data_IF_657529610971
#
_entry.id   IF_657529610971
#
_cell.length_a   1.000
_cell.length_b   1.000
_cell.length_c   1.000
_cell.angle_alpha   90.00
_cell.angle_beta   90.00
_cell.angle_gamma   90.00
#
_symmetry.space_group_name_H-M   'P 1'
#
loop_
_entity.id
_entity.type
_entity.pdbx_description
1 polymer ?
#
# COMPACT_ATOMS: atom_id res chain seq x y z
N UNK A 1 14.39 -11.00 33.00
CA UNK A 1 14.15 -10.46 31.38
C UNK A 1 12.75 -10.30 31.42
N UNK A 2 12.36 -9.23 31.60
CA UNK A 2 10.74 -8.59 31.24
C UNK A 2 10.84 -8.32 29.65
N UNK A 3 9.40 -8.64 29.71
CA UNK A 3 8.73 -8.53 28.28
C UNK A 3 8.13 -7.47 28.29
N UNK A 4 8.35 -6.55 26.78
CA UNK A 4 7.39 -5.39 27.02
C UNK A 4 6.28 -5.80 25.38
N UNK A 5 5.21 -5.32 25.55
CA UNK A 5 4.50 -5.06 23.58
C UNK A 5 3.76 -4.44 23.61
N UNK A 6 4.22 -3.68 22.16
CA UNK A 6 4.00 -2.40 21.77
C UNK A 6 2.48 -2.58 21.84
N UNK A 7 1.80 -1.25 21.88
CA UNK A 7 0.21 -1.36 22.01
C UNK A 7 -0.06 0.06 20.68
N UNK A 8 -0.66 0.34 20.00
CA UNK A 8 -0.67 -1.21 18.95
C UNK A 8 0.58 -1.84 18.18
N UNK A 9 -0.57 -3.07 18.12
CA UNK A 9 0.77 -3.92 17.02
C UNK A 9 -0.13 -5.32 16.44
N UNK A 10 0.07 -5.70 16.08
CA UNK A 10 -0.84 -6.90 14.71
C UNK A 10 -1.53 -6.53 13.92
N UNK A 11 -2.73 -7.14 13.25
CA UNK A 11 -3.66 -6.67 12.54
C UNK A 11 -4.62 -5.26 12.31
N UNK A 12 -4.12 -5.10 11.43
CA UNK A 12 -5.37 -3.21 11.55
C UNK A 12 -6.61 -3.88 10.34
N UNK A 13 -7.48 -2.69 10.56
CA UNK A 13 -8.45 -2.73 9.60
C UNK A 13 -8.86 -3.20 9.00
N UNK A 14 -7.74 -2.99 7.29
CA UNK A 14 -7.76 -3.51 6.60
C UNK A 14 -6.88 -5.02 6.46
N UNK A 15 -5.95 -5.54 6.52
CA UNK A 15 -5.93 -6.31 6.93
C UNK A 15 -6.97 -7.71 7.48
N UNK A 16 -7.19 -7.52 8.47
CA UNK A 16 -8.83 -8.27 8.84
C UNK A 16 -9.73 -8.37 8.23
N UNK A 17 -10.08 -6.82 7.80
CA UNK A 17 -10.81 -7.09 6.42
C UNK A 17 -10.65 -8.48 5.12
N UNK A 18 -9.35 -8.44 4.77
CA UNK A 18 -9.16 -8.51 3.44
C UNK A 18 -8.97 -10.30 3.60
N UNK A 19 -8.28 -10.50 4.79
CA UNK A 19 -8.25 -12.62 5.16
C UNK A 19 -10.10 -12.78 5.24
N UNK A 20 -10.65 -12.12 5.77
CA UNK A 20 -11.86 -12.20 6.14
C UNK A 20 -13.02 -12.60 4.95
N UNK A 21 -12.51 -11.73 3.71
CA UNK A 21 -12.98 -11.83 2.30
C UNK A 21 -12.68 -13.65 1.65
N UNK A 22 -11.27 -13.27 1.72
CA UNK A 22 -10.79 -14.94 1.07
C UNK A 22 -11.06 -15.74 2.01
N UNK A 23 -11.85 -16.11 3.53
CA UNK A 23 -12.25 -17.06 4.18
C UNK A 23 -12.97 -17.12 3.73
N UNK A 24 -14.48 -16.41 4.09
CA UNK A 24 -15.92 -16.18 3.44
C UNK A 24 -15.93 -16.72 1.89
N UNK A 25 -14.95 -16.29 1.10
CA UNK A 25 -15.35 -17.06 -0.37
C UNK A 25 -14.98 -18.35 -0.15
N UNK A 26 -13.90 -18.71 0.39
CA UNK A 26 -13.92 -20.27 0.42
C UNK A 26 -14.72 -21.09 0.87
N UNK A 27 -15.61 -20.64 2.27
CA UNK A 27 -16.89 -21.17 3.07
C UNK A 27 -17.93 -21.34 2.04
N UNK A 28 -18.20 -20.07 1.30
CA UNK A 28 -19.64 -19.72 0.50
C UNK A 28 -19.68 -20.69 -0.29
N UNK A 29 -18.37 -20.32 -1.49
CA UNK A 29 -18.43 -20.80 -3.26
C UNK A 29 -17.17 -21.93 -2.83
N UNK A 30 -17.06 -22.35 -1.62
CA UNK A 30 -15.76 -23.92 -2.10
C UNK A 30 -14.82 -23.60 -2.76
N UNK A 31 -13.57 -24.50 -2.56
CA UNK A 31 -12.20 -24.38 -3.35
C UNK A 31 -12.26 -24.58 -4.60
N UNK A 32 -11.64 -23.83 -5.65
CA UNK A 32 -10.02 -23.26 -5.08
C UNK A 32 -10.91 -21.77 -5.35
N UNK A 33 -10.22 -20.78 -4.47
CA UNK A 33 -10.67 -19.19 -4.77
C UNK A 33 -9.21 -18.70 -5.07
N UNK A 34 -9.15 -17.38 -6.63
CA UNK A 34 -7.71 -17.36 -6.34
C UNK A 34 -7.50 -16.08 -6.00
N UNK A 35 -6.83 -15.61 -5.76
CA UNK A 35 -6.05 -14.26 -5.08
C UNK A 35 -4.59 -13.83 -5.99
N UNK A 36 -4.91 -12.99 -6.07
CA UNK A 36 -4.36 -11.98 -7.10
C UNK A 36 -2.98 -11.17 -6.09
N UNK A 37 -1.58 -11.50 -6.28
CA UNK A 37 -1.05 -11.78 -5.39
C UNK A 37 -1.21 -11.88 -3.45
N UNK A 38 0.15 -12.40 -2.74
CA UNK A 38 -0.66 -12.20 -1.58
C UNK A 38 -1.55 -11.48 -1.20
N UNK A 39 -2.40 -11.72 -0.59
CA UNK A 39 -3.79 -11.12 0.46
C UNK A 39 -3.01 -9.93 0.79
N UNK A 40 -1.73 -10.20 1.88
CA UNK A 40 -1.24 -9.37 2.74
C UNK A 40 0.09 -9.98 2.72
N UNK A 41 0.64 -9.35 3.20
CA UNK A 41 2.45 -9.90 2.92
C UNK A 41 2.70 -10.27 4.96
N UNK A 42 2.28 -11.42 4.99
CA UNK A 42 2.45 -12.29 5.56
C UNK A 42 2.82 -13.94 5.50
N UNK A 43 3.80 -14.36 5.75
CA UNK A 43 4.02 -16.19 4.97
C UNK A 43 2.68 -17.00 5.91
N UNK A 44 2.38 -16.83 7.34
CA UNK A 44 2.08 -17.96 8.05
C UNK A 44 0.57 -17.15 7.45
N UNK A 45 -0.29 -16.51 7.10
CA UNK A 45 -1.68 -15.94 6.83
C UNK A 45 -1.42 -16.51 5.81
N UNK A 46 -0.30 -16.70 4.64
CA UNK A 46 -0.20 -17.06 2.94
C UNK A 46 -0.96 -18.21 2.87
N UNK A 47 0.40 -19.20 3.59
CA UNK A 47 -0.12 -20.59 4.48
C UNK A 47 -1.20 -20.85 4.37
N UNK A 48 -1.63 -20.42 5.78
CA UNK A 48 -3.06 -20.94 6.13
C UNK A 48 -4.02 -20.93 5.22
N UNK A 49 -3.85 -19.82 4.52
CA UNK A 49 -5.45 -19.72 3.07
C UNK A 49 -4.71 -20.48 2.38
N UNK A 50 -3.72 -21.08 1.71
CA UNK A 50 -3.79 -21.97 1.06
C UNK A 50 -3.89 -23.21 1.38
N UNK A 51 -3.60 -23.38 2.29
CA UNK A 51 -4.04 -25.24 3.05
C UNK A 51 -6.04 -25.11 2.86
N UNK A 52 -6.65 -24.09 3.15
CA UNK A 52 -8.14 -23.75 3.36
C UNK A 52 -8.49 -23.93 1.89
N UNK A 53 -7.49 -23.47 0.73
CA UNK A 53 -8.39 -23.60 -1.13
C UNK A 53 -7.79 -22.33 -1.81
N UNK A 54 -7.24 -21.55 -1.14
CA UNK A 54 -6.70 -20.06 -1.61
C UNK A 54 -5.35 -20.45 -2.87
N UNK A 55 -5.40 -19.97 -3.96
CA UNK A 55 -4.67 -20.19 -4.99
C UNK A 55 -3.83 -18.94 -5.14
N UNK A 56 -2.88 -18.45 -5.17
CA UNK A 56 -2.25 -16.71 -5.10
C UNK A 56 -1.44 -17.48 -6.74
N UNK A 57 -1.98 -16.10 -6.93
CA UNK A 57 -1.39 -16.04 -8.79
C UNK A 57 -0.44 -14.57 -8.92
N UNK A 58 0.49 -14.82 -9.67
CA UNK A 58 0.88 -13.34 -9.61
C UNK A 58 0.42 -12.41 -10.98
N UNK A 59 -0.64 -12.67 -11.89
CA UNK A 59 -0.95 -12.38 -13.38
C UNK A 59 -2.63 -13.20 -13.28
N UNK A 60 -3.57 -12.12 -14.18
CA UNK A 60 -4.38 -12.98 -13.97
C UNK A 60 -4.61 -13.84 -15.43
N UNK A 61 -3.92 -13.67 -16.10
CA UNK A 61 -3.82 -15.01 -17.34
C UNK A 61 -3.41 -16.61 -16.64
N UNK A 62 -3.28 -16.36 -15.54
CA UNK A 62 -2.96 -17.85 -14.33
C UNK A 62 -4.29 -18.16 -13.81
N UNK A 63 -5.18 -17.50 -13.55
CA UNK A 63 -6.69 -17.40 -13.34
C UNK A 63 -7.36 -18.27 -14.33
N UNK A 64 -8.39 -19.43 -14.60
CA UNK A 64 -9.50 -19.97 -15.02
C UNK A 64 -10.25 -18.82 -15.85
N UNK A 65 -10.89 -19.13 -16.58
CA UNK A 65 -12.18 -18.73 -17.15
C UNK A 65 -13.42 -18.87 -16.02
N UNK A 66 -14.34 -17.62 -16.08
CA UNK A 66 -15.73 -18.10 -15.03
C UNK A 66 -15.14 -18.54 -13.16
N UNK A 67 -13.93 -18.13 -13.10
CA UNK A 67 -13.28 -18.32 -11.91
C UNK A 67 -13.89 -17.08 -10.90
N UNK A 68 -13.78 -17.21 -9.51
CA UNK A 68 -13.47 -16.04 -8.56
C UNK A 68 -12.44 -15.74 -8.30
N UNK A 69 -11.79 -14.60 -8.47
CA UNK A 69 -10.75 -13.78 -8.40
C UNK A 69 -10.83 -12.72 -6.93
N UNK A 70 -10.20 -12.76 -6.24
CA UNK A 70 -9.66 -11.83 -4.89
C UNK A 70 -8.69 -10.83 -5.25
N UNK A 71 -8.37 -9.60 -5.32
CA UNK A 71 -7.55 -8.71 -5.39
C UNK A 71 -7.16 -8.15 -3.53
N UNK A 72 -6.00 -8.48 -4.24
CA UNK A 72 -5.22 -8.45 -2.22
C UNK A 72 -5.66 -7.12 -1.91
N UNK A 73 -5.33 -6.72 -0.68
CA UNK A 73 -5.54 -5.39 0.35
C UNK A 73 -4.46 -4.45 -0.22
N UNK A 74 -3.91 -4.67 -0.88
CA UNK A 74 -2.59 -3.28 -1.65
C UNK A 74 -3.51 -2.74 -2.94
N UNK A 75 -4.59 -3.33 -3.17
CA UNK A 75 -5.14 -2.56 -4.62
C UNK A 75 -4.64 -3.24 -6.00
N UNK A 76 -5.28 -2.74 -6.95
CA UNK A 76 -4.48 -3.00 -7.96
C UNK A 76 -4.79 -2.16 -9.04
N UNK A 77 -4.21 -1.90 -10.61
CA UNK A 77 -4.25 -1.13 -11.47
C UNK A 77 -5.75 -1.19 -12.08
N UNK A 78 -5.66 0.34 -12.71
CA UNK A 78 -7.30 0.18 -13.83
C UNK A 78 -7.58 -0.90 -14.98
N UNK A 79 -6.06 -0.96 -14.76
CA UNK A 79 -6.07 -2.11 -16.79
C UNK A 79 -6.34 -3.84 -15.72
N UNK A 80 -5.43 -4.09 -14.65
CA UNK A 80 -5.64 -5.29 -13.71
C UNK A 80 -7.24 -5.50 -13.29
N UNK A 81 -8.38 -4.49 -13.61
CA UNK A 81 -9.68 -4.50 -12.99
C UNK A 81 -10.46 -4.81 -14.62
N UNK A 82 -10.20 -3.61 -15.57
CA UNK A 82 -10.02 -4.01 -16.72
C UNK A 82 -10.13 -5.12 -17.77
N UNK A 83 -9.19 -5.80 -17.17
CA UNK A 83 -9.00 -7.15 -17.35
C UNK A 83 -9.60 -8.15 -17.11
N UNK A 84 -9.98 -8.39 -15.65
CA UNK A 84 -10.87 -9.18 -15.07
C UNK A 84 -12.45 -9.25 -15.41
N UNK A 85 -12.70 -7.78 -15.86
CA UNK A 85 -13.83 -7.25 -16.31
C UNK A 85 -13.86 -8.00 -17.58
N UNK A 86 -13.32 -7.64 -19.12
CA UNK A 86 -13.25 -8.64 -20.11
C UNK A 86 -13.23 -9.94 -20.18
N UNK A 87 -12.66 -10.55 -18.79
CA UNK A 87 -12.87 -12.04 -18.88
C UNK A 87 -14.13 -12.51 -17.99
N UNK A 88 -14.72 -11.53 -17.74
CA UNK A 88 -16.04 -12.16 -17.08
C UNK A 88 -15.53 -12.78 -15.59
N UNK A 89 -14.48 -12.71 -15.13
CA UNK A 89 -14.02 -12.61 -14.09
C UNK A 89 -15.21 -12.21 -12.74
N UNK A 90 -15.64 -13.44 -11.59
CA UNK A 90 -16.38 -12.87 -10.80
C UNK A 90 -15.36 -12.42 -9.38
N UNK A 91 -15.42 -11.08 -9.33
CA UNK A 91 -14.18 -10.46 -8.49
C UNK A 91 -14.97 -10.08 -7.26
N UNK A 92 -13.90 -10.49 -6.20
CA UNK A 92 -14.76 -9.44 -4.76
C UNK A 92 -13.06 -8.72 -4.63
N UNK A 93 -12.97 -7.33 -3.86
CA UNK A 93 -12.27 -6.38 -3.74
C UNK A 93 -11.68 -6.81 -2.59
N UNK A 94 -10.55 -6.82 -2.00
CA UNK A 94 -10.25 -6.75 -0.70
C UNK A 94 -9.35 -5.46 -0.26
N UNK A 95 -9.10 -4.77 -1.42
CA UNK A 95 -8.43 -3.64 -1.36
C UNK A 95 -8.92 -3.20 0.22
N UNK A 96 -7.88 -2.53 0.98
CA UNK A 96 -8.26 -1.55 1.86
C UNK A 96 -8.78 -0.36 1.56
N UNK A 97 -9.92 -0.10 2.41
CA UNK A 97 -10.23 1.09 2.08
C UNK A 97 -10.04 2.59 1.95
N UNK A 98 -8.53 2.85 2.46
CA UNK A 98 -7.02 3.71 2.94
C UNK A 98 -6.82 3.33 2.11
N UNK A 99 -6.74 2.55 1.03
CA UNK A 99 -5.68 2.70 -0.60
C UNK A 99 -6.81 2.98 -1.70
N UNK A 100 -7.71 2.57 -1.52
CA UNK A 100 -8.73 2.77 -1.89
C UNK A 100 -9.11 4.38 -2.17
N UNK A 101 -9.09 5.19 -0.64
CA UNK A 101 -8.99 6.73 -1.07
C UNK A 101 -8.00 7.05 -1.71
N UNK A 102 -6.70 6.59 -1.63
CA UNK A 102 -5.19 7.21 -1.96
C UNK A 102 -5.78 6.86 -3.85
N UNK A 103 -6.11 5.99 -4.59
CA UNK A 103 -6.33 5.57 -5.86
C UNK A 103 -6.98 6.77 -6.12
N UNK A 104 -8.41 7.02 -5.30
CA UNK A 104 -9.31 8.19 -5.82
C UNK A 104 -9.15 9.37 -5.64
N UNK A 105 -7.70 10.08 -5.33
CA UNK A 105 -7.12 10.82 -5.38
C UNK A 105 -6.09 11.22 -6.41
N UNK A 106 -5.73 10.56 -6.97
CA UNK A 106 -4.97 10.36 -8.07
C UNK A 106 -5.70 10.03 -9.71
N UNK A 107 -7.06 9.73 -9.29
CA UNK A 107 -7.92 9.42 -10.35
C UNK A 107 -8.46 11.05 -10.24
N UNK A 108 -8.67 11.90 -9.33
CA UNK A 108 -9.23 13.09 -9.13
C UNK A 108 -8.31 14.26 -9.70
N UNK A 109 -6.86 14.14 -9.35
CA UNK A 109 -5.83 15.05 -9.84
C UNK A 109 -5.69 14.46 -11.23
N UNK A 110 -5.59 13.46 -12.06
CA UNK A 110 -5.74 12.89 -13.40
C UNK A 110 -6.45 13.90 -13.90
N UNK A 111 -8.29 13.98 -13.61
CA UNK A 111 -9.32 14.33 -14.11
C UNK A 111 -8.83 15.85 -14.14
N UNK A 112 -8.44 16.34 -13.29
CA UNK A 112 -7.88 17.97 -13.55
C UNK A 112 -7.31 18.34 -14.11
N UNK A 113 -6.67 17.70 -15.15
CA UNK A 113 -5.33 17.51 -15.74
C UNK A 113 -4.02 18.10 -14.99
N UNK A 114 -3.83 18.08 -13.94
CA UNK A 114 -2.56 17.86 -12.51
C UNK A 114 -1.62 16.98 -12.60
N UNK A 115 -0.59 17.50 -12.61
CA UNK A 115 0.52 16.31 -12.43
C UNK A 115 0.77 15.53 -10.62
N UNK A 116 1.01 14.51 -10.67
CA UNK A 116 1.18 13.90 -9.32
C UNK A 116 2.51 13.48 -8.89
N UNK A 117 2.77 13.74 -7.79
CA UNK A 117 4.22 12.64 -7.07
C UNK A 117 3.41 12.15 -6.77
N UNK A 118 3.66 10.86 -6.73
CA UNK A 118 3.44 9.50 -5.92
C UNK A 118 4.99 9.57 -4.71
N UNK A 119 4.62 9.64 -3.37
CA UNK A 119 5.56 9.16 -2.93
C UNK A 119 5.70 7.16 -2.08
N UNK A 120 6.60 6.84 -2.69
CA UNK A 120 6.54 5.43 -2.61
C UNK A 120 7.85 4.62 -2.66
N UNK A 121 7.45 3.20 -2.49
CA UNK A 121 8.55 2.25 -2.63
C UNK A 121 8.62 1.42 -4.22
N UNK A 122 9.38 2.00 -5.13
CA UNK A 122 9.17 1.02 -6.69
C UNK A 122 9.35 -0.45 -6.36
N UNK A 123 7.82 -0.83 -7.42
CA UNK A 123 7.85 -2.50 -7.42
C UNK A 123 6.80 -2.92 -6.14
N UNK A 124 6.53 -1.66 -5.07
CA UNK A 124 5.65 -2.61 -4.22
C UNK A 124 4.06 -2.21 -4.84
N UNK A 125 3.30 -3.87 -4.30
CA UNK A 125 1.83 -3.81 -5.28
C UNK A 125 0.83 -2.45 -5.19
N UNK A 126 0.72 -2.03 -3.46
CA UNK A 126 0.26 -0.91 -3.54
C UNK A 126 0.79 0.12 -4.52
N UNK A 127 2.08 0.59 -4.64
CA UNK A 127 2.58 1.35 -5.79
C UNK A 127 2.30 1.53 -6.94
N UNK A 128 2.33 0.06 -7.80
CA UNK A 128 1.88 -0.09 -9.01
C UNK A 128 0.33 -0.10 -9.09
N UNK A 129 -0.31 -0.47 -7.77
CA UNK A 129 -1.85 -0.13 -8.26
C UNK A 129 -2.47 1.02 -8.37
N UNK A 130 -1.65 2.17 -7.60
CA UNK A 130 -2.01 3.55 -7.25
C UNK A 130 -1.14 4.41 -8.24
N UNK A 131 0.08 3.42 -9.17
CA UNK A 131 0.28 4.71 -10.64
C UNK A 131 -0.65 4.16 -11.21
N UNK A 132 -0.71 2.99 -11.56
CA UNK A 132 -2.09 2.52 -12.53
C UNK A 132 -3.38 3.03 -12.36
N UNK A 133 -3.72 4.18 -11.26
CA UNK A 133 -5.23 4.68 -11.71
C UNK A 133 -4.76 6.05 -12.32
N UNK A 134 -3.96 6.39 -12.63
CA UNK A 134 -3.28 7.31 -13.46
C UNK A 134 -3.84 7.08 -15.19
N UNK A 135 -4.93 7.92 -15.49
CA UNK A 135 -5.02 7.40 -17.09
C UNK A 135 -4.60 8.60 -18.19
N UNK A 136 -3.83 8.77 -18.83
CA UNK A 136 -3.05 9.35 -19.34
C UNK A 136 -3.70 9.94 -20.62
N UNK A 137 -5.22 9.17 -21.18
CA UNK A 137 -6.03 10.05 -22.12
C UNK A 137 -7.17 11.10 -21.41
N UNK A 138 -6.92 10.44 -20.05
CA UNK A 138 -8.38 11.31 -19.08
C UNK A 138 -7.58 12.74 -18.53
N UNK A 139 -6.77 13.40 -18.68
CA UNK A 139 -6.06 14.36 -18.32
C UNK A 139 -4.39 14.60 -19.04
N UNK A 140 -3.98 16.07 -19.07
CA UNK A 140 -3.10 16.31 -19.89
C UNK A 140 -1.78 16.60 -19.09
N UNK A 141 -1.94 15.65 -17.71
CA UNK A 141 -1.14 16.06 -16.33
C UNK A 141 -0.31 14.54 -16.49
N UNK A 142 0.90 14.34 -15.42
CA UNK A 142 1.21 13.23 -15.44
C UNK A 142 1.39 12.80 -13.97
N UNK A 143 2.00 11.23 -13.69
CA UNK A 143 2.60 10.83 -12.69
C UNK A 143 3.86 10.65 -12.18
N UNK A 144 4.57 10.69 -11.13
CA UNK A 144 5.51 10.75 -10.92
C UNK A 144 5.69 9.51 -9.55
N UNK A 145 6.82 8.74 -9.58
CA UNK A 145 7.35 8.22 -8.27
C UNK A 145 8.72 8.84 -8.26
N UNK A 146 8.67 9.26 -6.39
CA UNK A 146 9.43 9.31 -5.91
C UNK A 146 9.81 8.70 -4.82
N UNK A 147 11.08 8.01 -4.32
CA UNK A 147 11.43 7.02 -3.20
C UNK A 147 11.94 7.99 -1.55
N UNK A 148 13.02 9.05 -2.39
CA UNK A 148 13.83 9.90 -1.08
C UNK A 148 14.15 11.27 -1.67
N UNK A 149 14.77 11.92 -0.92
CA UNK A 149 15.34 13.07 -0.94
C UNK A 149 15.89 13.68 -2.13
N UNK A 150 16.73 12.34 -2.69
CA UNK A 150 17.45 13.09 -3.56
C UNK A 150 16.74 12.77 -5.07
N UNK A 151 15.52 12.06 -4.89
CA UNK A 151 14.66 11.46 -6.00
C UNK A 151 14.15 12.83 -6.33
N UNK A 152 13.46 13.24 -5.06
CA UNK A 152 13.34 14.85 -5.54
C UNK A 152 13.99 15.97 -5.90
N UNK A 153 15.28 16.04 -5.47
CA UNK A 153 16.25 16.60 -5.93
C UNK A 153 16.75 16.47 -7.65
N UNK A 154 16.18 15.13 -8.77
CA UNK A 154 16.35 14.95 -9.72
C UNK A 154 15.14 14.48 -10.66
N UNK A 155 14.06 15.32 -9.49
CA UNK A 155 12.76 15.68 -10.51
C UNK A 155 11.95 16.74 -11.19
N UNK A 156 11.95 15.98 -12.43
CA UNK A 156 11.52 16.83 -13.60
C UNK A 156 9.96 16.93 -13.73
N UNK A 157 9.22 18.00 -13.19
CA UNK A 157 7.54 18.22 -13.72
C UNK A 157 7.34 18.85 -14.71
N UNK A 158 6.01 18.64 -15.15
CA UNK A 158 5.76 19.12 -16.62
C UNK A 158 5.04 20.77 -16.10
N UNK A 159 4.23 20.51 -14.85
CA UNK A 159 3.88 21.64 -14.22
C UNK A 159 3.94 21.70 -12.88
N UNK A 160 5.19 22.07 -12.95
CA UNK A 160 5.43 22.93 -11.58
C UNK A 160 4.42 23.91 -10.39
N UNK A 161 3.54 24.61 -10.96
CA UNK A 161 2.48 25.16 -10.65
C UNK A 161 1.28 24.90 -10.55
N UNK A 162 0.79 23.28 -11.43
CA UNK A 162 -0.47 22.73 -11.16
C UNK A 162 0.20 21.30 -10.90
N UNK A 163 0.28 21.34 -9.32
CA UNK A 163 1.09 19.60 -8.87
C UNK A 163 0.15 19.39 -7.70
N UNK A 164 0.36 17.88 -7.44
CA UNK A 164 -0.17 17.41 -5.92
C UNK A 164 0.67 16.01 -5.79
N UNK A 165 0.77 16.06 -4.56
CA UNK A 165 1.20 14.45 -4.01
C UNK A 165 0.36 14.26 -3.05
N UNK A 166 0.56 12.27 -3.24
CA UNK A 166 0.14 11.29 -2.25
C UNK A 166 1.23 10.37 -2.05
N UNK A 167 0.65 9.55 -0.54
CA UNK A 167 1.86 8.74 -0.19
C UNK A 167 1.24 7.18 -0.11
N UNK A 168 2.46 6.71 -0.12
CA UNK A 168 1.82 5.33 0.19
C UNK A 168 1.53 4.86 1.64
N UNK A 169 0.67 3.82 1.88
CA UNK A 169 -0.33 4.42 3.41
C UNK A 169 0.94 3.55 4.13
N UNK A 170 1.72 2.57 3.68
CA UNK A 170 3.41 2.11 4.80
C UNK A 170 4.61 2.71 4.97
N UNK A 171 4.56 3.95 4.80
CA UNK A 171 5.61 4.22 4.48
C UNK A 171 6.59 4.69 6.09
N UNK A 172 7.87 4.92 6.19
CA UNK A 172 7.92 5.75 6.99
C UNK A 172 7.58 7.04 7.71
N UNK A 173 7.00 7.25 8.75
CA UNK A 173 6.55 8.94 9.27
C UNK A 173 7.61 10.02 8.96
N UNK A 174 8.53 9.81 9.54
CA UNK A 174 9.48 10.39 9.71
C UNK A 174 10.16 10.96 8.24
N UNK A 175 10.86 9.73 7.45
CA UNK A 175 11.73 9.91 6.13
C UNK A 175 10.41 10.87 5.15
N UNK A 176 9.05 10.19 5.11
CA UNK A 176 8.58 10.78 4.41
C UNK A 176 8.15 12.56 4.44
N UNK A 177 8.08 12.50 5.95
CA UNK A 177 7.58 14.30 6.20
C UNK A 177 9.23 15.04 5.90
N UNK A 178 10.12 14.07 5.70
CA UNK A 178 11.56 14.85 5.21
C UNK A 178 11.58 15.27 3.16
N UNK A 179 10.88 14.02 2.63
CA UNK A 179 10.67 13.94 1.30
C UNK A 179 9.46 15.19 0.97
N UNK A 180 8.27 15.24 1.95
CA UNK A 180 7.19 16.16 1.39
C UNK A 180 8.01 17.66 2.01
N UNK A 181 8.40 18.02 2.80
CA UNK A 181 9.37 19.33 3.17
C UNK A 181 10.22 19.70 1.62
N UNK A 182 10.67 18.80 1.53
CA UNK A 182 12.23 18.62 0.18
C UNK A 182 10.92 19.20 -1.34
N UNK A 183 9.99 18.34 -0.96
CA UNK A 183 9.43 18.78 -2.22
C UNK A 183 8.37 19.56 -2.11
N UNK A 184 7.61 20.44 -1.15
CA UNK A 184 7.29 21.52 -0.87
C UNK A 184 8.15 22.91 -0.80
N UNK A 185 9.42 22.75 -0.33
CA UNK A 185 10.82 23.83 -0.89
C UNK A 185 10.63 23.92 -2.19
N UNK A 186 10.74 22.87 -2.99
CA UNK A 186 11.58 22.85 -4.57
C UNK A 186 9.96 23.33 -5.17
N UNK A 187 8.69 22.76 -4.96
CA UNK A 187 7.25 22.99 -5.48
C UNK A 187 6.65 23.82 -4.44
N UNK A 188 6.88 25.24 -4.20
CA UNK A 188 5.96 25.67 -3.66
C UNK A 188 4.15 25.73 -3.68
N UNK A 189 3.99 25.62 -4.74
CA UNK A 189 2.47 25.59 -5.29
C UNK A 189 2.11 23.89 -5.11
N UNK A 190 2.80 23.27 -5.01
CA UNK A 190 1.90 21.56 -4.73
C UNK A 190 1.17 21.76 -3.65
N UNK A 191 -0.08 21.07 -4.18
CA UNK A 191 -0.97 20.42 -2.89
C UNK A 191 -1.03 19.20 -2.79
N UNK A 192 -1.04 19.05 -1.17
CA UNK A 192 -1.06 17.63 -0.30
C UNK A 192 -2.31 17.13 -0.58
N UNK A 193 -2.27 16.18 0.02
CA UNK A 193 -3.72 15.45 0.12
C UNK A 193 -4.45 16.12 1.18
N UNK A 194 -6.16 15.76 1.91
CA UNK A 194 -6.21 16.91 2.10
C UNK A 194 -6.81 16.59 3.94
N UNK A 195 -6.01 14.93 3.73
CA UNK A 195 -5.59 13.99 5.39
C UNK A 195 -4.50 13.09 4.89
N UNK A 196 -3.37 12.56 5.83
CA UNK A 196 -2.26 11.91 5.60
C UNK A 196 -2.75 10.96 4.79
N UNK A 197 -1.92 10.36 3.69
CA UNK A 197 -2.25 9.02 3.45
C UNK A 197 -1.50 7.89 3.72
N UNK A 198 -0.39 8.26 4.70
CA UNK A 198 -0.04 7.31 5.51
C UNK A 198 -0.83 6.92 6.53
N UNK A 199 -1.12 5.83 6.91
CA UNK A 199 -2.58 5.71 7.58
C UNK A 199 -2.47 5.21 9.04
N UNK A 200 -3.63 5.54 9.69
CA UNK A 200 -3.06 5.45 11.38
C UNK A 200 -3.15 3.98 11.43
N UNK A 201 -3.04 3.09 11.00
CA UNK A 201 -2.29 1.82 11.27
C UNK A 201 -0.97 1.71 11.17
N UNK A 202 -0.52 2.36 10.37
CA UNK A 202 1.38 2.70 10.58
C UNK A 202 1.42 3.86 11.40
N UNK A 203 1.27 4.68 11.38
CA UNK A 203 1.19 5.94 12.54
C UNK A 203 1.07 5.20 13.79
N UNK A 204 0.24 4.94 14.43
CA UNK A 204 0.22 4.15 15.58
C UNK A 204 1.14 3.30 15.62
N UNK A 205 1.80 2.39 14.97
CA UNK A 205 2.47 1.78 15.56
C UNK A 205 3.92 1.88 15.48
N UNK A 206 4.25 2.93 14.26
CA UNK A 206 5.50 3.33 14.68
C UNK A 206 5.84 4.64 16.22
N UNK A 207 4.89 4.91 16.61
CA UNK A 207 4.66 5.52 17.91
C UNK A 207 4.54 4.51 18.93
N UNK A 208 4.15 3.64 18.61
CA UNK A 208 3.83 2.53 19.94
C UNK A 208 5.54 1.80 20.19
N UNK A 209 6.27 1.77 18.89
CA UNK A 209 7.60 0.94 18.61
C UNK A 209 8.41 1.72 19.42
N UNK A 210 8.42 3.33 18.74
CA UNK A 210 9.07 4.27 19.50
C UNK A 210 9.13 4.66 20.93
N UNK A 211 8.22 4.47 21.51
CA UNK A 211 7.89 3.88 23.01
C UNK A 211 8.54 3.02 23.75
N UNK A 212 8.48 1.23 22.70
CA UNK A 212 9.14 0.24 23.11
C UNK A 212 10.54 0.12 23.41
N UNK A 213 10.72 1.37 21.96
CA UNK A 213 12.53 1.57 21.89
C UNK A 213 13.09 2.13 22.98
N UNK A 214 12.96 3.17 23.88
CA UNK A 214 13.13 3.89 24.65
C UNK A 214 13.23 3.28 25.95
N UNK A 215 12.35 2.01 25.75
CA UNK A 215 12.47 0.64 27.36
C UNK A 215 12.77 -0.62 27.34
N UNK A 216 13.78 -0.75 26.33
CA UNK A 216 14.10 -2.00 25.66
C UNK A 216 15.59 -2.39 25.34
N UNK A 217 16.02 -3.18 25.64
CA UNK A 217 17.94 -3.30 24.88
C UNK A 217 17.59 -4.04 23.34
N UNK A 218 16.15 -4.63 23.23
CA UNK A 218 16.33 -5.58 22.13
C UNK A 218 15.08 -5.57 21.36
N UNK A 219 14.36 -5.20 20.11
CA UNK A 219 13.05 -4.93 20.22
C UNK A 219 12.84 -6.06 18.64
N UNK A 220 12.09 -6.91 19.10
CA UNK A 220 11.55 -7.85 17.98
C UNK A 220 10.55 -7.65 17.40
N UNK A 221 10.60 -7.29 16.07
CA UNK A 221 9.38 -7.08 15.22
C UNK A 221 8.96 -8.55 14.57
N UNK A 222 7.66 -9.12 14.53
CA UNK A 222 7.10 -9.92 14.31
C UNK A 222 6.19 -9.64 12.91
N UNK A 223 7.05 -9.90 11.41
CA UNK A 223 6.79 -9.69 10.17
C UNK A 223 7.54 -10.19 9.27
N UNK A 224 6.41 -11.01 7.84
CA UNK A 224 7.88 -11.22 6.43
C UNK A 224 8.54 -9.71 6.29
N UNK A 225 9.77 -10.45 5.18
CA UNK A 225 10.89 -9.97 4.94
C UNK A 225 9.70 -8.95 3.70
N UNK A 226 8.87 -9.39 3.33
CA UNK A 226 8.55 -8.36 2.00
C UNK A 226 7.07 -7.26 2.50
N UNK A 227 7.13 -7.51 4.09
CA UNK A 227 6.08 -6.38 4.60
C UNK A 227 6.46 -5.16 4.38
N UNK A 228 6.19 -4.14 4.02
CA UNK A 228 7.00 -2.56 3.98
C UNK A 228 6.76 -2.26 5.69
N UNK A 229 5.29 -2.19 6.03
CA UNK A 229 4.95 -1.98 7.38
C UNK A 229 6.13 -2.33 8.65
N UNK A 230 5.99 -3.69 8.34
CA UNK A 230 7.23 -4.06 9.39
C UNK A 230 8.64 -4.05 9.00
N UNK A 231 9.31 -3.40 7.67
CA UNK A 231 10.30 -3.49 7.93
C UNK A 231 10.25 -2.05 8.46
N UNK A 232 9.74 -1.22 8.15
CA UNK A 232 9.67 0.27 8.95
C UNK A 232 9.52 0.18 10.39
N UNK A 233 9.06 -0.78 11.19
CA UNK A 233 9.22 -0.69 12.51
C UNK A 233 10.40 -1.00 13.24
N UNK A 234 10.72 -2.36 12.33
CA UNK A 234 12.20 -2.54 12.45
C UNK A 234 13.00 -1.77 12.44
N UNK A 235 12.98 -1.09 11.71
CA UNK A 235 14.50 -0.05 10.66
C UNK A 235 14.04 1.12 12.35
N UNK A 236 12.97 1.43 12.53
CA UNK A 236 12.45 2.79 13.47
C UNK A 236 13.39 2.07 14.45
N UNK A 237 13.55 1.19 15.43
CA UNK A 237 14.06 0.64 16.31
C UNK A 237 15.55 0.74 16.24
N UNK A 238 15.85 0.25 15.26
CA UNK A 238 16.97 0.34 14.81
C UNK A 238 18.35 1.88 15.03
N UNK A 239 17.43 2.75 14.13
CA UNK A 239 17.70 4.07 14.67
C UNK A 239 17.76 4.48 15.66
N UNK A 240 16.43 4.08 16.41
CA UNK A 240 16.57 4.73 18.18
C UNK A 240 17.38 3.82 19.23
N UNK A 241 18.12 2.94 18.32
CA UNK A 241 19.64 2.14 18.93
C UNK A 241 19.37 1.17 19.38
N UNK A 242 18.33 0.39 18.91
CA UNK A 242 17.70 -1.16 19.54
C UNK A 242 17.48 -2.00 18.61
#
# INVERSE_FOLDING_TARGET
MDVLLANPRGFCAGVDRAIEIVKRAIETLGAPIYVRHEVVHNRFVVEDLRNRGAIFVEELDEVPDNATVIFSAHGVSQAVRAEAASRGLKVFDATCPLVTKVHFEVARHCRAGRDVVLIGHAGHPEVEGTMGQWNAEGGAGRIYLVEDIDGVATLEVGQPQNLAYTTQTTLSVDDTRGIIQALQARFPAMQGPRHDDICYATQNRQDAVRELAQRCDLVLVVGSPNSSNSNRLRELAERDGV
#
